data_IF_763354062413
#
_entry.id   IF_763354062413
#
_cell.length_a   1.000
_cell.length_b   1.000
_cell.length_c   1.000
_cell.angle_alpha   90.00
_cell.angle_beta   90.00
_cell.angle_gamma   90.00
#
_symmetry.space_group_name_H-M   'P 1'
#
loop_
_entity.id
_entity.type
_entity.pdbx_description
1 polymer ?
#
# COMPACT_ATOMS: atom_id res chain seq x y z
N UNK A 1 3.75 -0.18 20.06
CA UNK A 1 3.44 -0.34 18.56
C UNK A 1 2.81 0.80 17.97
N UNK A 2 3.70 1.68 17.41
CA UNK A 2 2.88 2.47 16.01
C UNK A 2 2.18 1.86 15.30
N UNK A 3 0.29 2.67 15.56
CA UNK A 3 -1.01 2.32 14.76
C UNK A 3 -0.77 3.16 13.81
N UNK A 4 -1.54 2.69 12.32
CA UNK A 4 -2.08 3.94 11.67
C UNK A 4 -3.40 3.16 11.15
N UNK A 5 -4.27 4.66 10.73
CA UNK A 5 -5.32 3.77 10.33
C UNK A 5 -6.00 4.37 9.08
N UNK A 6 -6.54 3.78 8.51
CA UNK A 6 -7.40 4.52 6.94
C UNK A 6 -9.02 3.94 6.81
N UNK A 7 -9.48 5.35 6.51
CA UNK A 7 -10.80 5.35 6.64
C UNK A 7 -11.66 6.07 7.88
N UNK A 8 -13.08 6.68 7.75
CA UNK A 8 -13.16 7.07 8.57
C UNK A 8 -14.28 6.37 9.71
N UNK A 9 -14.97 5.56 9.15
CA UNK A 9 -16.08 4.49 9.59
C UNK A 9 -15.81 2.86 9.00
N UNK A 10 -15.96 2.21 10.48
CA UNK A 10 -14.67 0.46 10.58
C UNK A 10 -13.37 0.89 9.95
N UNK A 11 -12.21 1.80 10.30
CA UNK A 11 -10.90 1.78 9.54
C UNK A 11 -10.37 0.58 9.77
N UNK A 12 -9.57 0.81 8.45
CA UNK A 12 -8.46 -0.73 8.23
C UNK A 12 -7.23 0.36 8.96
N UNK A 13 -6.76 -0.60 10.19
CA UNK A 13 -5.71 0.09 11.13
C UNK A 13 -4.20 -0.80 10.91
N UNK A 14 -3.46 -0.55 11.04
CA UNK A 14 -1.95 -1.21 10.54
C UNK A 14 -1.27 -1.08 11.85
N UNK A 15 -1.07 -2.43 12.46
CA UNK A 15 -0.75 -2.36 13.50
C UNK A 15 1.29 -3.02 13.53
N UNK A 16 2.39 -1.69 13.82
CA UNK A 16 3.12 -1.84 13.44
C UNK A 16 4.38 -2.51 14.56
N UNK A 17 5.19 -3.42 14.69
CA UNK A 17 6.09 -3.73 16.06
C UNK A 17 7.08 -2.51 16.36
N UNK A 18 7.30 -2.63 17.33
CA UNK A 18 8.53 -1.97 18.10
C UNK A 18 9.61 -1.54 17.46
N UNK A 19 10.35 -0.35 16.98
CA UNK A 19 11.39 -0.19 16.06
C UNK A 19 10.75 -0.57 14.38
N UNK A 20 9.85 -0.02 14.48
CA UNK A 20 9.16 -0.08 13.00
C UNK A 20 9.37 1.40 12.83
N UNK A 21 9.45 2.40 11.68
CA UNK A 21 9.11 3.39 11.97
C UNK A 21 7.87 3.36 10.63
N UNK A 22 6.87 4.44 10.61
CA UNK A 22 5.62 4.27 9.73
C UNK A 22 4.94 5.64 9.66
N UNK A 23 4.39 6.12 8.34
CA UNK A 23 3.82 7.44 7.87
C UNK A 23 2.78 6.95 7.24
N UNK A 24 1.86 7.86 7.22
CA UNK A 24 0.32 8.10 6.47
C UNK A 24 0.89 8.98 5.60
N UNK A 25 1.73 8.79 4.32
CA UNK A 25 2.97 9.24 3.53
C UNK A 25 1.60 10.71 2.22
N UNK A 26 0.12 9.90 1.91
CA UNK A 26 -0.77 10.88 1.53
C UNK A 26 -0.97 12.15 2.60
N UNK A 27 -1.12 11.95 3.75
CA UNK A 27 -1.80 12.59 5.07
C UNK A 27 -0.25 13.52 5.73
N UNK A 28 -0.08 12.74 6.53
CA UNK A 28 1.19 13.33 7.66
C UNK A 28 3.18 13.80 6.40
N UNK A 29 2.74 12.91 5.07
CA UNK A 29 3.73 13.00 4.37
C UNK A 29 3.96 14.84 3.98
N UNK A 30 3.48 15.43 4.65
CA UNK A 30 3.28 16.77 4.17
C UNK A 30 3.84 17.57 3.04
N UNK A 31 5.37 17.05 3.34
CA UNK A 31 6.33 17.77 2.66
C UNK A 31 5.84 17.64 0.51
N UNK A 32 5.52 16.17 0.32
CA UNK A 32 5.12 15.81 -0.47
C UNK A 32 3.90 16.58 -1.53
N UNK A 33 2.66 17.09 -0.67
CA UNK A 33 1.94 18.26 -1.08
C UNK A 33 2.15 19.50 -0.74
N UNK A 34 3.00 20.18 0.08
CA UNK A 34 3.34 21.15 0.21
C UNK A 34 4.49 21.52 -0.41
N UNK A 35 5.39 21.30 -1.08
CA UNK A 35 6.80 20.97 -1.89
C UNK A 35 6.60 20.41 -3.62
N UNK A 36 5.92 19.54 -3.41
CA UNK A 36 5.64 18.61 -4.48
C UNK A 36 4.79 19.10 -5.37
N UNK A 37 3.41 19.03 -5.11
CA UNK A 37 2.42 18.99 -5.84
C UNK A 37 1.68 20.98 -6.15
N UNK A 38 2.73 22.12 -5.49
CA UNK A 38 2.42 22.98 -5.51
C UNK A 38 3.39 23.20 -6.92
N UNK A 39 3.70 23.10 -7.36
CA UNK A 39 4.17 22.69 -8.90
C UNK A 39 3.79 21.76 -9.96
N UNK A 40 3.42 20.41 -9.21
CA UNK A 40 3.04 19.53 -10.48
C UNK A 40 1.50 19.04 -10.01
N UNK A 41 0.26 18.94 -10.82
CA UNK A 41 -0.66 18.87 -10.25
C UNK A 41 -0.95 17.21 -10.31
N UNK A 42 -1.73 16.54 -9.77
CA UNK A 42 -2.16 15.35 -10.09
C UNK A 42 -1.54 14.62 -9.30
N UNK A 43 0.13 14.33 -8.40
CA UNK A 43 0.65 13.83 -7.79
C UNK A 43 0.03 12.92 -6.82
N UNK A 44 -0.34 11.82 -6.53
CA UNK A 44 -0.73 10.92 -5.54
C UNK A 44 0.31 9.84 -5.04
N UNK A 45 0.06 9.77 -3.27
CA UNK A 45 1.71 8.94 -3.14
C UNK A 45 0.34 8.03 -2.84
N UNK A 46 1.36 6.89 -2.09
CA UNK A 46 1.08 5.43 -1.49
C UNK A 46 0.34 6.00 0.09
N UNK A 47 -0.85 5.34 0.50
CA UNK A 47 -1.56 5.73 1.99
C UNK A 47 -0.33 5.40 3.41
N UNK A 48 0.20 4.74 3.12
CA UNK A 48 1.46 4.24 3.92
C UNK A 48 2.91 3.97 3.54
N UNK A 49 3.79 4.77 4.56
CA UNK A 49 5.12 3.80 3.68
C UNK A 49 6.04 3.54 5.23
N UNK A 50 6.62 2.77 5.57
CA UNK A 50 6.70 1.94 6.75
C UNK A 50 8.26 1.26 6.25
N UNK A 51 9.37 1.40 7.27
CA UNK A 51 10.60 0.54 7.39
C UNK A 51 10.80 0.01 8.81
N UNK A 52 11.09 -1.47 8.33
CA UNK A 52 11.46 -2.33 9.68
C UNK A 52 13.25 -1.95 10.30
N UNK A 53 13.30 -2.08 11.39
CA UNK A 53 14.00 -2.14 12.53
C UNK A 53 15.35 -2.94 11.44
N UNK A 54 16.18 -2.29 11.66
CA UNK A 54 17.63 -3.27 11.34
C UNK A 54 17.90 -3.57 10.09
N UNK A 55 16.99 -3.51 9.20
CA UNK A 55 17.45 -3.56 7.56
C UNK A 55 16.48 -2.81 6.61
N UNK A 56 17.52 -2.03 5.58
CA UNK A 56 17.11 -1.24 4.65
C UNK A 56 16.11 -1.84 3.91
N UNK A 57 14.96 -2.20 4.43
CA UNK A 57 13.50 -2.25 2.95
C UNK A 57 12.59 -1.27 3.50
N UNK A 58 12.20 -0.70 1.98
CA UNK A 58 10.77 -0.03 2.29
C UNK A 58 9.29 -0.64 1.97
N UNK A 59 8.46 -0.77 2.82
CA UNK A 59 7.35 -1.13 2.67
C UNK A 59 6.10 0.37 2.34
N UNK A 60 5.62 0.20 0.85
CA UNK A 60 4.60 1.00 0.61
C UNK A 60 3.56 0.47 0.74
N UNK A 61 2.49 1.16 1.23
CA UNK A 61 1.08 0.15 1.39
C UNK A 61 0.01 1.10 0.52
N UNK A 62 -0.54 0.66 0.04
CA UNK A 62 -2.11 1.01 -0.87
C UNK A 62 -3.38 0.78 -0.43
N UNK A 63 -4.21 1.00 0.28
CA UNK A 63 -5.53 0.27 1.33
C UNK A 63 -6.83 0.81 0.19
N UNK A 64 -7.51 -0.19 -0.29
CA UNK A 64 -8.61 -0.03 -0.93
C UNK A 64 -9.87 -1.16 -0.48
N UNK A 65 -10.81 -0.55 0.42
CA UNK A 65 -12.26 -0.81 0.82
C UNK A 65 -13.30 -0.93 -0.33
N UNK A 66 -13.52 -1.88 -0.08
CA UNK A 66 -14.85 -1.86 -1.72
C UNK A 66 -15.87 -3.10 -1.02
N UNK A 67 -15.96 -3.08 0.53
CA UNK A 67 -16.88 -3.62 1.65
C UNK A 67 -18.47 -2.87 1.51
N UNK A 68 -18.42 -1.67 0.63
CA UNK A 68 -19.84 -0.70 0.46
C UNK A 68 -19.96 -0.83 -1.09
N UNK A 69 -18.52 -0.68 -1.71
CA UNK A 69 -19.03 -0.75 -3.15
C UNK A 69 -19.81 -0.97 -3.88
N UNK A 70 -20.76 -0.37 -4.72
CA UNK A 70 -21.82 -1.24 -5.71
C UNK A 70 -20.86 -2.10 -6.69
N UNK A 71 -21.80 -2.98 -6.87
CA UNK A 71 -21.23 -4.40 -7.95
C UNK A 71 -20.50 -3.12 -9.48
N UNK A 72 -19.26 -3.28 -9.28
CA UNK A 72 -19.01 -2.72 -10.67
C UNK A 72 -18.32 -3.92 -11.73
N UNK A 73 -18.00 -3.25 -12.69
CA UNK A 73 -17.09 -4.06 -13.81
C UNK A 73 -15.78 -4.69 -13.12
N UNK A 74 -15.23 -6.22 -12.73
CA UNK A 74 -14.31 -6.64 -11.95
C UNK A 74 -13.18 -6.51 -12.86
N UNK A 75 -13.45 -6.56 -14.07
CA UNK A 75 -12.31 -5.98 -15.17
C UNK A 75 -11.81 -4.74 -15.17
N UNK A 76 -12.70 -4.17 -15.31
CA UNK A 76 -12.76 -1.95 -15.27
C UNK A 76 -12.20 -1.70 -13.63
N UNK A 77 -12.76 -2.60 -12.92
CA UNK A 77 -12.19 -2.56 -11.79
C UNK A 77 -10.67 -3.17 -11.17
N UNK A 78 -10.20 -3.86 -11.89
CA UNK A 78 -9.02 -4.49 -11.63
C UNK A 78 -8.33 -3.38 -12.53
N UNK A 79 -8.27 -3.24 -13.95
CA UNK A 79 -7.34 -2.46 -14.34
C UNK A 79 -7.23 -0.85 -13.86
N UNK A 80 -8.40 -0.21 -13.16
CA UNK A 80 -7.63 0.77 -12.54
C UNK A 80 -7.16 1.19 -11.06
N UNK A 81 -7.35 -0.21 -10.17
CA UNK A 81 -6.62 -0.87 -9.54
C UNK A 81 -4.92 -0.32 -9.49
N UNK A 82 -4.90 -1.58 -10.91
CA UNK A 82 -3.14 -1.25 -11.53
C UNK A 82 -2.95 -0.32 -11.73
N UNK A 83 -3.76 0.61 -12.67
CA UNK A 83 -2.98 1.99 -12.91
C UNK A 83 -2.96 2.85 -11.38
N UNK A 84 -3.17 2.69 -10.58
CA UNK A 84 -3.95 3.17 -9.16
C UNK A 84 -2.11 3.50 -8.75
N UNK A 85 -1.96 1.90 -8.24
CA UNK A 85 -0.52 1.23 -7.89
C UNK A 85 0.17 1.71 -8.49
N UNK A 86 0.62 1.53 -9.73
CA UNK A 86 1.78 1.49 -10.26
C UNK A 86 2.00 3.09 -10.58
N UNK A 87 1.16 3.97 -10.82
CA UNK A 87 1.30 5.71 -10.79
C UNK A 87 1.49 6.33 -9.31
N UNK A 88 0.74 5.31 -8.12
CA UNK A 88 1.33 5.91 -6.71
C UNK A 88 2.73 5.22 -6.57
N UNK A 89 3.04 4.20 -6.80
CA UNK A 89 4.28 4.07 -6.71
C UNK A 89 5.35 4.82 -6.97
N UNK A 90 5.18 5.31 -8.85
CA UNK A 90 5.68 6.34 -8.83
C UNK A 90 6.31 7.28 -8.26
N UNK A 91 5.17 8.01 -8.40
CA UNK A 91 5.19 9.50 -7.09
C UNK A 91 5.79 9.25 -5.78
N UNK A 92 6.02 7.94 -5.48
CA UNK A 92 6.19 7.63 -3.90
C UNK A 92 7.56 7.76 -3.92
N UNK A 93 8.27 6.91 -5.00
CA UNK A 93 9.55 6.93 -5.13
C UNK A 93 10.20 8.35 -5.78
N UNK A 94 9.20 9.12 -6.71
CA UNK A 94 9.93 10.62 -7.22
C UNK A 94 10.08 11.26 -5.84
N UNK A 95 8.89 11.24 -4.94
CA UNK A 95 8.60 12.40 -3.53
C UNK A 95 10.09 12.04 -2.47
N UNK A 96 10.24 10.51 -2.22
CA UNK A 96 10.76 10.10 -1.37
C UNK A 96 12.66 10.42 -1.96
N UNK A 97 12.86 10.35 -3.32
CA UNK A 97 13.91 10.59 -4.01
C UNK A 97 14.15 12.46 -3.62
N UNK A 98 12.97 13.13 -3.95
CA UNK A 98 12.87 14.61 -3.47
C UNK A 98 13.53 15.21 -2.69
N UNK A 99 13.12 14.18 -1.10
CA UNK A 99 13.13 14.56 0.31
C UNK A 99 14.11 14.22 0.65
N UNK A 100 15.00 12.77 0.01
CA UNK A 100 16.36 12.95 0.18
C UNK A 100 17.26 14.26 -0.13
N UNK A 101 16.87 14.33 -1.24
CA UNK A 101 18.04 15.65 -1.98
C UNK A 101 17.79 16.87 -1.34
N UNK A 102 16.49 17.24 -0.35
CA UNK A 102 16.64 18.44 0.13
C UNK A 102 16.96 18.25 1.68
N UNK A 103 16.99 16.99 2.34
CA UNK A 103 17.02 16.92 3.91
C UNK A 103 15.74 16.76 4.36
N UNK A 104 14.67 16.61 4.17
CA UNK A 104 13.19 16.48 4.52
C UNK A 104 13.21 15.44 5.91
N UNK A 105 13.04 16.43 7.22
CA UNK A 105 13.24 15.64 8.04
C UNK A 105 12.58 15.02 8.39
N UNK A 106 10.79 15.41 8.39
CA UNK A 106 9.86 14.53 8.76
C UNK A 106 9.93 13.13 7.90
N UNK A 107 10.64 12.92 6.56
CA UNK A 107 10.76 11.71 5.74
C UNK A 107 12.10 11.23 5.98
N UNK A 108 12.86 11.49 6.43
CA UNK A 108 14.37 11.04 6.54
C UNK A 108 14.22 9.70 6.66
N UNK A 109 13.63 8.78 8.11
CA UNK A 109 13.22 7.40 7.70
C UNK A 109 13.03 7.10 6.80
N UNK A 110 12.73 7.36 5.98
CA UNK A 110 11.86 6.37 4.89
C UNK A 110 12.89 7.45 3.55
N UNK A 111 13.61 8.09 3.39
CA UNK A 111 14.41 8.96 2.04
C UNK A 111 15.69 8.48 1.90
N UNK A 112 15.83 7.09 1.60
CA UNK A 112 16.84 6.12 2.05
C UNK A 112 17.28 5.63 0.05
N UNK A 113 16.56 6.18 -0.75
CA UNK A 113 16.06 5.24 -1.93
C UNK A 113 17.96 5.67 -2.55
N UNK A 114 18.72 6.60 -2.39
CA UNK A 114 20.09 6.86 -2.97
C UNK A 114 20.83 5.05 -2.48
N UNK A 115 20.31 4.71 -1.91
CA UNK A 115 21.21 3.16 -1.31
C UNK A 115 20.31 2.08 -1.70
N UNK A 116 19.61 2.19 -2.55
CA UNK A 116 18.78 0.89 -3.41
C UNK A 116 18.04 0.15 -2.69
N UNK A 117 17.44 0.74 -1.58
CA UNK A 117 16.98 -0.63 -0.63
C UNK A 117 16.05 -1.65 -1.58
N UNK A 118 15.90 -2.69 -0.80
CA UNK A 118 14.58 -3.12 -1.45
C UNK A 118 13.20 -2.57 -1.01
N UNK A 119 12.86 -1.90 -1.82
CA UNK A 119 10.97 -2.17 -1.70
C UNK A 119 10.25 -2.93 -2.05
N UNK A 120 9.09 -3.16 -1.13
CA UNK A 120 8.22 -3.86 -1.04
C UNK A 120 6.93 -3.37 -1.49
N UNK A 121 5.84 -3.04 -2.77
CA UNK A 121 4.60 -2.59 -2.81
C UNK A 121 3.64 -3.59 -2.36
N UNK A 122 2.44 -2.95 -1.49
CA UNK A 122 1.73 -4.05 -0.86
C UNK A 122 0.18 -3.21 -1.19
N UNK A 123 -0.72 -4.28 -2.18
CA UNK A 123 -2.10 -3.41 -2.05
C UNK A 123 -2.70 -4.04 -0.92
N UNK A 124 -3.10 -3.73 0.05
CA UNK A 124 -3.86 -4.29 0.83
C UNK A 124 -5.74 -3.92 0.51
N UNK A 125 -6.03 -4.90 0.24
CA UNK A 125 -7.55 -4.77 -0.74
C UNK A 125 -8.57 -6.00 0.21
N UNK A 126 -9.64 -5.02 0.36
CA UNK A 126 -10.99 -5.09 1.41
C UNK A 126 -12.27 -5.54 0.45
N UNK A 127 -12.53 -6.50 0.43
CA UNK A 127 -13.55 -7.00 -0.40
C UNK A 127 -15.31 -7.67 0.33
N UNK A 128 -16.41 -7.18 -0.32
CA UNK A 128 -17.40 -7.99 0.61
C UNK A 128 -17.46 -9.36 0.75
N UNK A 129 -18.09 -9.80 1.45
CA UNK A 129 -18.06 -11.29 1.28
C UNK A 129 -19.29 -11.53 0.29
N UNK A 130 -19.26 -12.37 -0.57
CA UNK A 130 -20.13 -12.42 -1.78
C UNK A 130 -20.74 -13.99 -1.28
N UNK A 131 -22.60 -13.90 -1.47
CA UNK A 131 -22.97 -14.86 -1.61
C UNK A 131 -22.93 -16.35 -1.80
N UNK A 132 -22.67 -16.34 -3.22
CA UNK A 132 -22.59 -17.18 -4.48
C UNK A 132 -21.59 -17.99 -4.72
N UNK A 133 -21.14 -19.06 -4.81
CA UNK A 133 -19.88 -19.76 -5.05
C UNK A 133 -19.16 -19.38 -6.15
N UNK A 134 -20.21 -18.94 -7.16
CA UNK A 134 -19.75 -18.46 -8.67
C UNK A 134 -19.36 -17.26 -8.31
N UNK A 135 -19.71 -16.02 -7.63
CA UNK A 135 -19.48 -15.17 -6.98
C UNK A 135 -18.11 -14.96 -6.52
N UNK A 136 -17.80 -16.11 -5.53
CA UNK A 136 -16.99 -16.18 -4.94
C UNK A 136 -15.25 -17.01 -6.01
N UNK A 137 -16.28 -17.70 -6.81
CA UNK A 137 -15.24 -17.61 -7.85
C UNK A 137 -14.33 -16.59 -8.63
N UNK A 138 -15.24 -16.18 -9.15
CA UNK A 138 -14.75 -15.15 -10.04
C UNK A 138 -13.81 -14.06 -9.55
N UNK A 139 -14.06 -13.63 -8.05
CA UNK A 139 -13.67 -12.56 -7.35
C UNK A 139 -12.28 -13.36 -7.07
N UNK A 140 -12.24 -14.55 -6.56
CA UNK A 140 -10.73 -15.27 -6.92
C UNK A 140 -9.65 -14.88 -7.88
N UNK A 141 -10.60 -15.93 -8.89
CA UNK A 141 -10.04 -15.21 -10.45
C UNK A 141 -9.63 -14.33 -10.39
N UNK A 142 -9.96 -12.91 -10.64
CA UNK A 142 -9.81 -11.79 -10.38
C UNK A 142 -8.72 -11.19 -9.54
N UNK A 143 -8.87 -11.74 -8.19
CA UNK A 143 -7.51 -11.39 -7.62
C UNK A 143 -6.34 -11.89 -8.08
N UNK A 144 -6.17 -12.96 -8.51
CA UNK A 144 -5.19 -13.81 -9.27
C UNK A 144 -3.90 -12.87 -10.09
N UNK A 145 -5.47 -12.48 -10.82
CA UNK A 145 -4.99 -11.94 -12.45
C UNK A 145 -4.57 -10.59 -11.96
N UNK A 146 -5.31 -9.83 -10.74
CA UNK A 146 -4.71 -8.66 -10.32
C UNK A 146 -3.18 -8.99 -10.29
N UNK A 147 -2.99 -9.86 -8.69
CA UNK A 147 -1.92 -10.27 -8.02
C UNK A 147 -0.37 -10.56 -9.09
N UNK A 148 -1.02 -11.16 -10.57
CA UNK A 148 0.07 -11.79 -11.42
C UNK A 148 0.67 -10.15 -12.36
N UNK A 149 -0.60 -9.95 -12.63
CA UNK A 149 -0.23 -8.42 -13.41
C UNK A 149 0.57 -7.61 -12.37
N UNK A 150 0.27 -7.19 -11.31
CA UNK A 150 0.79 -6.38 -10.62
C UNK A 150 2.49 -6.80 -9.84
N UNK A 151 2.63 -8.01 -9.83
CA UNK A 151 3.88 -9.21 -9.74
C UNK A 151 4.54 -8.75 -10.79
N UNK A 152 4.22 -9.08 -12.28
CA UNK A 152 5.18 -8.59 -12.92
C UNK A 152 5.55 -7.67 -13.58
N UNK A 153 4.66 -6.94 -13.38
CA UNK A 153 4.74 -5.00 -14.20
C UNK A 153 5.89 -4.66 -12.71
N UNK A 154 5.64 -4.43 -11.44
CA UNK A 154 6.62 -4.33 -10.49
C UNK A 154 8.19 -4.89 -10.51
N UNK A 155 7.96 -6.31 -10.62
CA UNK A 155 9.38 -6.75 -10.60
C UNK A 155 9.97 -6.02 -12.09
N UNK A 156 9.55 -6.15 -13.32
CA UNK A 156 10.20 -5.39 -14.27
C UNK A 156 10.97 -3.93 -14.04
N UNK A 157 10.34 -3.32 -12.40
CA UNK A 157 11.19 -2.07 -12.22
C UNK A 157 12.08 -2.30 -11.12
N UNK A 158 12.45 -3.58 -10.37
CA UNK A 158 12.94 -4.68 -9.57
C UNK A 158 12.26 -4.31 -8.05
N UNK A 159 10.47 -3.88 -8.46
CA UNK A 159 10.21 -3.69 -7.03
C UNK A 159 9.37 -5.34 -6.30
N UNK A 160 9.40 -5.78 -5.01
CA UNK A 160 8.54 -6.70 -4.52
C UNK A 160 6.77 -6.39 -4.91
N UNK A 161 6.15 -7.08 -4.91
CA UNK A 161 4.49 -7.02 -4.64
C UNK A 161 4.31 -8.16 -4.15
N UNK A 162 3.44 -7.38 -2.98
CA UNK A 162 2.09 -8.64 -2.27
C UNK A 162 0.89 -7.75 -2.56
N UNK A 163 -0.16 -8.94 -3.24
CA UNK A 163 -1.21 -8.78 -2.28
C UNK A 163 -2.15 -9.12 -1.37
N UNK A 164 -2.65 -8.57 -0.44
CA UNK A 164 -3.18 -8.69 0.83
C UNK A 164 -4.60 -8.14 0.91
N UNK A 165 -5.19 -9.10 2.13
CA UNK A 165 -6.56 -9.09 2.41
C UNK A 165 -6.64 -9.04 3.93
N UNK A 166 -7.93 -8.15 4.37
CA UNK A 166 -8.43 -8.40 5.97
C UNK A 166 -8.01 -9.96 5.67
N UNK A 167 -7.74 -10.32 7.33
CA UNK A 167 -7.75 -11.64 7.93
C UNK A 167 -9.06 -12.04 7.89
N UNK A 168 -9.68 -13.60 6.76
CA UNK A 168 -10.85 -13.77 7.15
C UNK A 168 -11.34 -13.93 8.73
N UNK A 169 -12.00 -13.36 9.16
CA UNK A 169 -12.06 -14.04 10.89
C UNK A 169 -11.86 -15.25 11.38
N UNK A 170 -11.91 -16.79 10.74
CA UNK A 170 -11.34 -17.74 10.72
C UNK A 170 -9.68 -18.42 10.68
N UNK A 171 -9.13 -17.74 10.34
CA UNK A 171 -7.89 -17.87 9.90
C UNK A 171 -6.85 -17.13 11.46
N UNK A 172 -6.44 -17.46 12.14
CA UNK A 172 -5.19 -16.62 13.10
C UNK A 172 -4.67 -15.85 12.34
N UNK A 173 -3.82 -14.34 12.26
CA UNK A 173 -3.01 -14.29 11.75
C UNK A 173 -1.61 -15.14 11.64
N UNK A 174 -1.13 -15.61 10.69
CA UNK A 174 0.10 -16.36 10.85
C UNK A 174 0.82 -15.49 10.56
N UNK A 175 1.67 -14.77 11.45
CA UNK A 175 2.67 -13.81 11.64
C UNK A 175 3.25 -13.62 10.46
N UNK A 176 3.06 -12.60 9.55
CA UNK A 176 2.96 -12.32 8.08
C UNK A 176 4.74 -12.18 8.49
N UNK A 177 5.06 -12.92 7.14
CA UNK A 177 6.83 -12.99 7.14
C UNK A 177 7.42 -11.32 7.18
N UNK A 178 6.48 -10.42 7.26
CA UNK A 178 6.98 -9.10 6.60
C UNK A 178 7.17 -8.30 8.30
N UNK A 179 6.40 -8.81 9.26
CA UNK A 179 6.62 -8.36 10.42
C UNK A 179 5.29 -7.83 11.24
N UNK A 180 4.61 -6.95 10.55
CA UNK A 180 3.20 -5.90 10.62
C UNK A 180 1.82 -6.90 10.74
N UNK A 181 0.89 -6.20 11.51
CA UNK A 181 -0.78 -6.54 11.17
C UNK A 181 -1.43 -5.79 10.69
N UNK A 182 -2.59 -5.97 10.22
CA UNK A 182 -3.93 -5.03 9.68
C UNK A 182 -5.17 -5.96 10.35
N UNK A 183 -6.03 -4.97 10.84
CA UNK A 183 -7.24 -5.58 11.09
C UNK A 183 -8.47 -4.12 10.91
N UNK A 184 -9.85 -4.78 10.92
CA UNK A 184 -10.69 -3.83 10.75
C UNK A 184 -11.28 -3.23 12.39
N UNK A 185 -11.11 -1.94 12.54
CA UNK A 185 -11.53 -1.71 13.85
C UNK A 185 -12.85 -1.17 13.80
#
# INVERSE_FOLDING_TARGET
>A
MPTKCEGATNPICFDFPIGWEAVKYDEEGGFYRTTVTKHVNLIRGMDLVAVPPGAPRVVFIEVKDFRKAAPDDPEARNAKLIDTVLRKTLYTLAGLVAAERVGEASLRPFAMLSRQPPVQVVLFLVEAPLASKLRQQNQRVGRNDLEQSLTAQLAAWGLDFALRGAPTPLVPPTLAADGWEARVA
#
